data_IF_260174279908
#
_entry.id   IF_260174279908
#
_cell.length_a   1.000
_cell.length_b   1.000
_cell.length_c   1.000
_cell.angle_alpha   90.00
_cell.angle_beta   90.00
_cell.angle_gamma   90.00
#
_symmetry.space_group_name_H-M   'P 1'
#
loop_
_entity.id
_entity.type
_entity.pdbx_description
1 polymer ?
#
# COMPACT_ATOMS: atom_id res chain seq x y z
N UNK A 1 7.38 3.15 15.04
CA UNK A 1 8.92 3.51 14.99
C UNK A 1 8.89 2.20 15.69
N UNK A 2 9.86 1.19 15.05
CA UNK A 2 10.20 0.02 15.54
C UNK A 2 11.48 -0.57 15.40
N UNK A 3 12.19 -1.27 16.07
CA UNK A 3 13.78 -1.85 15.79
C UNK A 3 13.11 -3.02 15.32
N UNK A 4 14.35 -3.35 14.23
CA UNK A 4 14.32 -4.47 13.72
C UNK A 4 14.63 -5.70 13.97
N UNK A 5 15.24 -5.66 14.95
CA UNK A 5 15.47 -6.71 15.83
C UNK A 5 14.32 -7.29 16.57
N UNK A 6 13.92 -5.84 17.11
CA UNK A 6 12.45 -6.39 17.67
C UNK A 6 11.36 -7.17 17.06
N UNK A 7 11.25 -6.90 15.78
CA UNK A 7 10.08 -7.48 14.70
C UNK A 7 10.78 -8.99 14.59
N UNK A 8 11.96 -8.89 14.55
CA UNK A 8 12.36 -10.09 13.94
C UNK A 8 12.27 -11.60 14.58
N UNK A 9 12.15 -11.41 15.80
CA UNK A 9 11.77 -12.03 17.04
C UNK A 9 10.34 -12.65 16.91
N UNK A 10 9.43 -12.00 15.89
CA UNK A 10 8.19 -12.52 15.57
C UNK A 10 7.92 -13.03 14.06
N UNK A 11 9.11 -13.14 13.47
CA UNK A 11 9.21 -13.35 12.54
C UNK A 11 8.33 -14.89 11.74
N UNK A 12 8.53 -15.94 12.65
CA UNK A 12 8.14 -17.36 13.01
C UNK A 12 6.55 -17.15 13.10
N UNK A 13 6.00 -16.27 13.82
CA UNK A 13 4.62 -15.90 13.82
C UNK A 13 4.18 -15.69 13.12
N UNK A 14 3.97 -14.79 12.07
CA UNK A 14 4.20 -14.32 11.33
C UNK A 14 4.46 -15.17 9.71
N UNK A 15 4.73 -16.07 9.92
CA UNK A 15 5.10 -16.93 8.83
C UNK A 15 5.85 -16.27 7.88
N UNK A 16 6.78 -15.23 8.15
CA UNK A 16 7.60 -14.70 7.10
C UNK A 16 9.00 -15.79 7.29
N UNK A 17 9.44 -15.59 5.71
CA UNK A 17 10.93 -16.73 5.54
C UNK A 17 12.01 -15.94 5.13
N UNK A 18 11.74 -14.62 4.72
CA UNK A 18 13.01 -13.83 4.24
C UNK A 18 13.31 -12.63 5.47
N UNK A 19 14.80 -12.48 5.01
CA UNK A 19 15.29 -12.02 6.10
C UNK A 19 14.34 -10.29 6.61
N UNK A 20 13.69 -9.65 7.53
CA UNK A 20 13.11 -8.86 8.11
C UNK A 20 13.77 -7.30 7.38
N UNK A 21 15.52 -7.20 7.39
CA UNK A 21 16.06 -6.11 6.57
C UNK A 21 15.48 -6.24 4.90
N UNK A 22 15.65 -7.04 4.76
CA UNK A 22 15.18 -7.56 2.97
C UNK A 22 14.07 -7.13 2.90
N UNK A 23 12.92 -7.55 3.32
CA UNK A 23 11.31 -7.35 3.44
C UNK A 23 10.94 -5.85 3.67
N UNK A 24 12.02 -4.79 4.12
CA UNK A 24 11.60 -3.58 4.15
C UNK A 24 11.52 -3.38 3.29
N UNK A 25 13.43 -3.18 2.91
CA UNK A 25 14.01 -2.81 1.66
C UNK A 25 13.30 -2.89 0.16
N UNK A 26 12.50 -3.95 0.20
CA UNK A 26 11.73 -4.59 -1.04
C UNK A 26 10.71 -3.59 -0.83
N UNK A 27 10.20 -3.09 -0.17
CA UNK A 27 8.67 -2.14 -0.04
C UNK A 27 9.37 -1.14 0.63
N UNK A 28 10.06 0.21 -0.40
CA UNK A 28 10.13 1.20 0.05
C UNK A 28 9.24 2.60 -0.09
N UNK A 29 8.12 2.01 -0.60
CA UNK A 29 7.31 2.98 -0.68
C UNK A 29 6.57 3.15 0.39
N UNK A 30 6.51 2.20 1.57
CA UNK A 30 6.02 1.66 2.18
C UNK A 30 6.15 1.35 3.44
N UNK A 31 7.77 1.56 3.88
CA UNK A 31 8.31 1.15 5.35
C UNK A 31 9.74 2.19 4.94
N UNK A 32 10.36 3.15 5.69
CA UNK A 32 11.47 4.13 5.74
C UNK A 32 12.05 2.79 6.85
N UNK A 33 13.40 2.65 6.22
CA UNK A 33 14.71 2.35 7.19
C UNK A 33 15.62 3.53 7.45
N UNK A 34 15.50 3.55 8.72
CA UNK A 34 17.35 4.29 9.44
C UNK A 34 18.14 3.67 9.84
N UNK A 35 19.68 3.80 9.66
CA UNK A 35 20.41 3.37 10.61
C UNK A 35 21.21 3.79 11.27
N UNK A 36 20.99 3.79 12.65
CA UNK A 36 21.90 4.51 13.54
C UNK A 36 23.07 3.68 14.27
N UNK A 37 24.43 3.98 13.88
CA UNK A 37 25.07 3.11 14.48
C UNK A 37 24.88 1.66 14.03
N UNK A 38 24.51 0.36 15.01
CA UNK A 38 24.62 -0.72 15.04
C UNK A 38 22.74 -1.08 14.54
N UNK A 39 22.24 0.47 15.54
CA UNK A 39 20.73 -0.14 15.65
C UNK A 39 19.49 0.37 13.82
N UNK A 40 18.79 -1.00 14.00
CA UNK A 40 18.04 -0.90 12.74
C UNK A 40 16.70 -0.25 13.05
N UNK A 41 16.01 0.82 12.68
CA UNK A 41 14.69 1.41 13.18
C UNK A 41 14.05 1.15 11.80
N UNK A 42 12.76 1.00 11.84
CA UNK A 42 11.82 0.87 10.89
C UNK A 42 10.49 1.79 11.36
N UNK A 43 10.03 3.00 10.33
CA UNK A 43 8.92 3.17 10.16
C UNK A 43 7.83 2.92 8.62
N UNK A 44 7.26 3.07 9.42
CA UNK A 44 5.97 2.74 8.22
C UNK A 44 5.79 4.44 7.69
N UNK A 45 5.78 4.36 6.52
CA UNK A 45 5.41 5.72 5.44
C UNK A 45 3.62 6.45 6.01
N UNK A 46 3.18 5.53 5.40
CA UNK A 46 1.77 5.74 5.68
C UNK A 46 1.12 4.47 6.11
N UNK A 47 -0.14 4.95 6.96
CA UNK A 47 -0.84 4.08 7.02
C UNK A 47 -1.82 2.47 6.18
N UNK A 48 -1.72 1.94 6.80
CA UNK A 48 -2.14 0.82 5.76
C UNK A 48 -3.28 -0.39 5.82
N UNK A 49 -4.67 -0.57 5.50
CA UNK A 49 -5.18 -1.67 6.21
C UNK A 49 -5.48 -2.70 4.81
N UNK A 50 -5.27 -4.26 5.01
CA UNK A 50 -5.43 -5.15 4.16
C UNK A 50 -4.78 -4.86 2.93
N UNK A 51 -3.43 -4.17 2.62
CA UNK A 51 -2.94 -4.06 1.40
C UNK A 51 -3.55 -2.36 1.07
N UNK A 52 -4.28 -1.85 1.58
CA UNK A 52 -4.79 -0.31 0.94
C UNK A 52 -4.79 0.67 1.79
N UNK A 53 -3.94 1.59 1.66
CA UNK A 53 -4.07 3.19 2.12
C UNK A 53 -5.41 3.09 3.26
N UNK A 54 -4.98 3.80 4.33
CA UNK A 54 -6.37 4.04 5.42
C UNK A 54 -6.64 5.16 4.90
N UNK A 55 -5.40 6.25 4.73
CA UNK A 55 -5.94 7.78 4.21
C UNK A 55 -5.30 7.92 3.01
N UNK A 56 -6.26 7.95 1.94
CA UNK A 56 -5.27 8.11 0.45
C UNK A 56 -5.03 9.37 0.41
N UNK A 57 -4.35 9.21 -0.48
CA UNK A 57 -3.83 10.82 -1.11
C UNK A 57 -3.53 10.73 -2.47
N UNK A 58 -3.32 11.77 -3.38
CA UNK A 58 -3.60 11.74 -4.98
C UNK A 58 -2.83 11.04 -5.54
N UNK A 59 -1.50 10.37 -5.13
CA UNK A 59 -0.66 9.96 -5.83
C UNK A 59 -0.52 8.33 -5.63
N UNK A 60 -0.89 7.78 -4.46
CA UNK A 60 -2.00 6.67 -4.23
C UNK A 60 -2.65 6.05 -4.95
N UNK A 61 -4.14 7.15 -5.54
CA UNK A 61 -5.42 6.90 -6.31
C UNK A 61 -5.18 6.57 -7.55
N UNK A 62 -3.61 7.29 -8.03
CA UNK A 62 -3.16 7.54 -9.60
C UNK A 62 -2.20 6.25 -9.63
N UNK A 63 -1.73 5.61 -8.61
CA UNK A 63 -0.67 4.16 -8.48
C UNK A 63 -1.85 2.81 -8.99
N UNK A 64 -2.75 3.37 -8.06
CA UNK A 64 -3.84 1.79 -7.97
C UNK A 64 -4.73 2.11 -9.29
N UNK A 65 -5.08 3.38 -10.20
CA UNK A 65 -5.64 3.07 -11.59
C UNK A 65 -4.30 2.67 -12.40
N UNK A 66 -3.51 3.27 -12.73
CA UNK A 66 -1.99 2.57 -13.12
C UNK A 66 -2.29 1.24 -13.09
N UNK A 67 -1.71 0.20 -11.74
CA UNK A 67 -2.02 -1.17 -11.69
C UNK A 67 -3.50 -1.59 -12.16
N UNK A 68 -4.46 -0.93 -11.53
CA UNK A 68 -5.72 -1.91 -12.53
C UNK A 68 -5.66 -1.90 -14.16
N UNK A 69 -5.19 -0.50 -14.79
CA UNK A 69 -4.93 -0.73 -16.19
C UNK A 69 -4.09 -1.66 -16.47
N UNK A 70 -2.73 -1.60 -16.01
CA UNK A 70 -1.70 -2.61 -16.45
C UNK A 70 -2.30 -4.07 -16.35
N UNK A 71 -3.30 -4.46 -15.27
CA UNK A 71 -3.84 -6.02 -15.52
C UNK A 71 -4.71 -5.96 -16.22
N UNK A 72 -5.83 -4.92 -16.58
CA UNK A 72 -6.64 -4.82 -17.67
C UNK A 72 -6.11 -4.92 -18.75
N UNK A 73 -4.99 -4.08 -19.14
CA UNK A 73 -4.37 -4.01 -20.24
C UNK A 73 -4.03 -5.30 -21.57
N UNK A 74 -3.83 -6.87 -20.01
CA UNK A 74 -3.24 -7.95 -20.31
C UNK A 74 -4.55 -8.78 -20.96
N UNK A 75 -5.84 -8.00 -20.43
CA UNK A 75 -6.61 -8.95 -20.54
C UNK A 75 -8.02 -7.85 -21.29
N UNK A 76 -7.65 -7.70 -22.39
CA UNK A 76 -8.27 -6.99 -23.41
C UNK A 76 -9.64 -6.52 -22.82
N UNK A 77 -9.63 -5.06 -23.24
CA UNK A 77 -10.60 -3.91 -22.39
C UNK A 77 -11.97 -5.05 -22.66
N UNK A 78 -12.89 -5.30 -21.59
CA UNK A 78 -14.37 -5.54 -21.15
C UNK A 78 -14.90 -4.18 -21.94
N UNK A 79 -15.65 -4.46 -23.66
CA UNK A 79 -16.01 -3.29 -23.97
C UNK A 79 -17.11 -2.71 -23.47
N UNK A 80 -16.99 -1.61 -23.67
CA UNK A 80 -18.02 -0.54 -22.42
C UNK A 80 -19.48 -0.78 -22.74
N UNK A 81 -19.83 -1.57 -22.65
CA UNK A 81 -21.78 -1.81 -22.37
C UNK A 81 -22.26 -2.59 -21.48
N UNK A 82 -21.69 -1.95 -20.48
CA UNK A 82 -22.43 -2.51 -18.87
C UNK A 82 -22.78 -1.39 -18.53
N UNK A 83 -23.94 -0.58 -18.75
CA UNK A 83 -24.56 0.86 -18.07
C UNK A 83 -24.70 1.17 -17.00
N UNK A 84 -24.73 2.31 -15.78
CA UNK A 84 -24.97 2.37 -14.78
C UNK A 84 -25.86 1.88 -13.85
N UNK A 85 -25.34 0.84 -12.94
CA UNK A 85 -25.95 0.73 -11.56
C UNK A 85 -25.98 1.61 -11.06
N UNK A 86 -26.80 2.93 -10.88
CA UNK A 86 -26.79 3.79 -9.56
C UNK A 86 -27.21 2.85 -8.42
N UNK A 87 -26.33 2.70 -7.34
CA UNK A 87 -26.62 3.26 -6.23
C UNK A 87 -24.96 3.36 -5.58
N UNK A 88 -25.09 4.92 -4.69
CA UNK A 88 -24.18 5.59 -3.89
C UNK A 88 -24.35 7.40 -4.21
N UNK A 89 -25.41 7.69 -3.39
CA UNK A 89 -25.03 9.26 -3.27
C UNK A 89 -23.86 9.99 -3.59
N UNK A 90 -23.88 11.18 -3.97
CA UNK A 90 -22.61 12.19 -4.27
C UNK A 90 -22.51 13.12 -3.03
N UNK A 91 -21.64 13.54 -2.70
CA UNK A 91 -20.80 14.18 -1.89
C UNK A 91 -20.99 15.47 -2.73
N UNK A 92 -21.82 16.06 -2.26
CA UNK A 92 -21.76 17.42 -3.00
C UNK A 92 -21.43 18.40 -2.39
N UNK A 93 -19.74 19.43 -2.87
CA UNK A 93 -19.11 20.24 -2.46
C UNK A 93 -19.75 21.91 -3.14
N UNK A 94 -20.48 22.35 -2.73
CA UNK A 94 -21.23 23.86 -2.59
C UNK A 94 -20.31 24.47 -2.18
N UNK A 95 -19.55 25.35 -2.35
CA UNK A 95 -18.54 26.69 -1.42
C UNK A 95 -18.90 27.68 -2.09
N UNK A 96 -20.28 28.43 -1.89
CA UNK A 96 -19.77 30.33 -2.30
C UNK A 96 -18.85 30.32 -1.37
#
# INVERSE_FOLDING_TARGET
MVEVEKISHFRECFGIQMNMRDLFLDHPGIFYLSTKGNAHTVFLREAYERGCLIEPNPVYEVRRELLRLVIMGRRGFPNGNAGPSREGVPMEFVAD
#
